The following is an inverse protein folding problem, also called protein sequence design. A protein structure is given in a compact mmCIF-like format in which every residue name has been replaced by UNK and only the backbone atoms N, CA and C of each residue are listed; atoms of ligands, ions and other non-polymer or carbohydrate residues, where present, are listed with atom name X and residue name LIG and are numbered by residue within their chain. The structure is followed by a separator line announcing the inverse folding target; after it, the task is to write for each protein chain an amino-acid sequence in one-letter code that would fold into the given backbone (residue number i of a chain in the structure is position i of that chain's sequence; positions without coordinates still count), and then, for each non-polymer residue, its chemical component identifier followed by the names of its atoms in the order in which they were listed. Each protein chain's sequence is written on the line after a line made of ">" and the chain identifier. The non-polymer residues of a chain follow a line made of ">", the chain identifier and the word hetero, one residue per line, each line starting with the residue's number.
data_IF_987785929589
#
_entry.id   IF_987785929589
#
_cell.length_a   1.000
_cell.length_b   1.000
_cell.length_c   1.000
_cell.angle_alpha   90.00
_cell.angle_beta   90.00
_cell.angle_gamma   90.00
#
_symmetry.space_group_name_H-M   'P 1'
#
loop_
_entity.id
_entity.type
_entity.pdbx_description
1 polymer ?
#
# COMPACT_ATOMS: atom_id res chain seq x y z
N UNK A 1 15.32 1.37 51.44
CA UNK A 1 13.92 1.82 50.67
C UNK A 1 14.23 3.07 49.78
N UNK A 2 14.80 2.96 47.98
CA UNK A 2 14.74 3.93 47.72
C UNK A 2 13.71 5.01 47.09
N UNK A 3 14.35 6.25 47.41
CA UNK A 3 13.57 7.72 47.66
C UNK A 3 12.80 7.70 45.65
N UNK A 4 11.48 8.05 46.37
CA UNK A 4 10.85 8.09 45.46
C UNK A 4 11.11 9.86 44.63
N UNK A 5 11.54 9.95 43.27
CA UNK A 5 11.94 11.19 42.32
C UNK A 5 10.43 11.49 42.06
N UNK A 6 10.00 13.35 42.58
CA UNK A 6 8.69 13.54 42.00
C UNK A 6 9.07 13.80 40.15
N UNK A 7 8.23 14.16 39.21
CA UNK A 7 7.98 14.23 37.72
C UNK A 7 8.62 15.83 37.41
N UNK A 8 9.49 14.94 36.48
CA UNK A 8 10.00 16.36 35.57
C UNK A 8 8.95 16.71 34.57
N UNK A 9 7.65 16.38 34.46
CA UNK A 9 6.96 16.63 33.39
C UNK A 9 5.64 17.60 33.48
N UNK A 10 5.89 18.67 34.16
CA UNK A 10 5.00 20.03 34.37
C UNK A 10 5.85 20.84 33.74
N UNK A 11 6.84 21.32 33.46
CA UNK A 11 7.67 22.13 33.52
C UNK A 11 7.90 22.03 31.62
N UNK A 12 7.08 21.34 30.95
CA UNK A 12 7.18 21.51 29.29
C UNK A 12 5.80 22.28 28.70
N UNK A 13 5.11 21.82 29.14
CA UNK A 13 3.04 22.04 28.41
C UNK A 13 3.53 23.55 28.29
N UNK A 14 4.02 24.35 29.47
CA UNK A 14 3.58 26.04 29.48
C UNK A 14 4.50 26.34 28.40
N UNK A 15 5.68 25.98 27.65
CA UNK A 15 6.09 26.71 27.54
C UNK A 15 5.83 26.28 25.87
N UNK A 16 5.47 25.04 25.00
CA UNK A 16 4.60 24.54 24.06
C UNK A 16 2.94 25.63 23.74
N UNK A 17 2.66 25.58 24.80
CA UNK A 17 1.72 26.80 24.48
C UNK A 17 2.00 27.98 24.59
N UNK A 18 2.62 29.11 25.33
CA UNK A 18 3.62 30.12 25.03
C UNK A 18 4.06 29.87 23.86
N UNK A 19 4.94 29.28 23.11
CA UNK A 19 5.67 29.36 22.35
C UNK A 19 4.69 29.44 20.16
N UNK A 20 3.70 28.40 21.04
CA UNK A 20 2.60 28.58 19.88
C UNK A 20 2.05 29.81 19.73
N UNK A 21 1.73 31.19 20.68
CA UNK A 21 0.46 32.12 21.30
C UNK A 21 1.56 33.19 20.90
N UNK A 22 2.55 33.43 20.93
CA UNK A 22 3.54 34.45 20.51
C UNK A 22 4.15 34.18 18.97
N UNK A 23 4.03 32.99 18.67
CA UNK A 23 4.10 33.32 17.52
C UNK A 23 3.14 33.05 16.38
N UNK A 24 1.91 33.63 16.55
CA UNK A 24 0.69 33.59 16.01
C UNK A 24 0.00 35.53 16.27
N UNK A 25 0.82 36.48 16.70
CA UNK A 25 0.59 37.95 17.09
C UNK A 25 0.54 38.74 15.31
N UNK A 26 0.79 37.73 14.39
CA UNK A 26 0.82 38.50 12.86
C UNK A 26 0.00 37.95 11.80
N UNK A 27 -1.64 38.82 11.98
CA UNK A 27 -2.13 39.12 10.80
C UNK A 27 -2.47 37.84 10.05
N UNK A 28 -3.27 36.93 10.68
CA UNK A 28 -3.99 35.82 9.64
C UNK A 28 -5.97 36.06 10.80
N UNK A 29 -6.69 35.89 10.04
CA UNK A 29 -7.74 36.48 10.70
C UNK A 29 -8.13 35.54 12.19
N UNK A 30 -8.02 36.90 12.90
CA UNK A 30 -8.28 35.95 14.37
C UNK A 30 -8.57 35.48 15.20
N UNK A 31 -10.25 35.62 14.53
CA UNK A 31 -11.32 35.66 15.01
C UNK A 31 -11.44 33.94 14.69
N UNK A 32 -11.42 33.78 13.48
CA UNK A 32 -11.01 32.38 12.91
C UNK A 32 -10.65 31.21 13.36
N UNK A 33 -9.32 31.83 13.47
CA UNK A 33 -8.22 31.07 14.34
C UNK A 33 -8.22 30.77 15.59
N UNK A 34 -8.87 31.67 16.07
CA UNK A 34 -8.95 31.48 18.26
C UNK A 34 -10.15 30.48 17.99
N UNK A 35 -11.76 30.47 16.96
CA UNK A 35 -12.68 29.76 17.57
C UNK A 35 -11.95 28.30 16.74
N UNK A 36 -11.18 27.88 15.90
CA UNK A 36 -10.50 26.78 15.45
C UNK A 36 -9.57 26.15 16.85
N UNK A 37 -8.63 27.27 17.10
CA UNK A 37 -8.23 26.60 18.69
C UNK A 37 -9.20 26.24 19.43
N UNK A 38 -10.25 26.73 20.24
CA UNK A 38 -11.22 26.41 20.74
C UNK A 38 -12.26 25.06 20.26
N UNK A 39 -12.25 25.12 19.04
CA UNK A 39 -13.14 23.59 18.70
C UNK A 39 -11.83 22.33 19.30
N UNK A 40 -10.53 22.74 18.42
CA UNK A 40 -9.58 21.74 18.57
C UNK A 40 -9.82 21.40 20.16
N UNK A 41 -9.67 22.37 21.06
CA UNK A 41 -9.39 22.36 22.80
C UNK A 41 -10.23 20.77 22.98
N UNK A 42 -11.64 21.34 22.64
CA UNK A 42 -12.38 19.86 23.07
C UNK A 42 -12.09 18.54 22.40
N UNK A 43 -11.39 18.05 21.90
CA UNK A 43 -11.47 16.68 21.64
C UNK A 43 -10.48 16.28 22.87
N UNK A 44 -10.73 15.12 23.35
CA UNK A 44 -10.90 14.40 24.54
C UNK A 44 -8.98 13.99 24.79
N UNK A 45 -8.03 13.27 24.05
CA UNK A 45 -7.15 13.46 24.15
C UNK A 45 -6.11 14.78 24.02
N UNK A 46 -4.96 14.78 24.56
CA UNK A 46 -4.12 15.59 24.08
C UNK A 46 -3.17 15.36 23.00
N UNK A 47 -3.42 14.22 22.56
CA UNK A 47 -2.22 13.94 21.38
C UNK A 47 -3.28 14.07 20.05
N UNK A 48 -4.52 13.82 20.27
CA UNK A 48 -5.65 13.96 19.60
C UNK A 48 -5.59 15.62 19.14
N UNK A 49 -5.80 16.38 20.17
CA UNK A 49 -5.50 17.61 19.91
C UNK A 49 -4.56 17.96 18.92
N UNK A 50 -3.23 17.84 19.59
CA UNK A 50 -1.88 18.10 18.84
C UNK A 50 -2.18 17.84 17.37
N UNK A 51 -2.69 16.68 17.53
CA UNK A 51 -2.96 16.03 15.62
C UNK A 51 -4.01 17.17 14.98
N UNK A 52 -4.73 17.56 15.75
CA UNK A 52 -5.93 18.23 14.90
C UNK A 52 -5.28 20.19 14.77
N UNK A 53 -4.39 20.18 16.15
CA UNK A 53 -3.63 21.46 15.46
C UNK A 53 -2.99 21.23 14.23
N UNK A 54 -1.96 20.27 14.15
CA UNK A 54 -1.36 19.92 13.07
C UNK A 54 -1.77 20.01 11.69
N UNK A 55 -3.08 18.86 11.73
CA UNK A 55 -3.75 18.66 10.22
C UNK A 55 -4.51 19.90 9.71
N UNK A 56 -5.08 20.82 10.74
CA UNK A 56 -5.86 21.94 10.41
C UNK A 56 -5.17 23.37 10.19
N UNK A 57 -3.61 23.69 10.07
CA UNK A 57 -2.97 24.30 10.31
C UNK A 57 -2.29 24.96 8.94
N UNK A 58 -2.12 26.64 8.42
CA UNK A 58 -1.88 26.50 7.58
C UNK A 58 -0.33 26.44 6.66
N UNK A 59 -0.69 26.28 5.84
CA UNK A 59 0.83 25.42 5.37
C UNK A 59 2.23 25.69 6.27
N UNK A 60 2.58 26.68 6.29
CA UNK A 60 3.49 27.80 6.85
C UNK A 60 3.99 27.44 8.37
N UNK A 61 2.47 27.25 9.34
CA UNK A 61 2.43 26.76 10.43
C UNK A 61 2.98 25.08 10.50
N UNK A 62 2.23 24.44 9.98
CA UNK A 62 2.66 23.06 9.82
C UNK A 62 3.83 22.61 10.21
N UNK A 63 4.90 22.98 9.24
CA UNK A 63 6.31 22.74 9.51
C UNK A 63 7.06 23.03 11.22
N UNK A 64 6.31 23.95 11.80
CA UNK A 64 6.52 24.39 13.19
C UNK A 64 5.84 23.46 13.89
N UNK A 65 4.68 23.07 13.77
CA UNK A 65 4.02 21.83 14.57
C UNK A 65 4.00 20.59 14.50
N UNK A 66 4.98 20.10 13.02
CA UNK A 66 5.25 18.61 13.03
C UNK A 66 6.53 18.57 13.91
N UNK A 67 7.50 19.61 13.85
CA UNK A 67 8.51 19.29 14.62
C UNK A 67 8.23 18.64 15.89
N UNK A 68 7.79 20.01 16.77
CA UNK A 68 6.96 19.62 18.20
C UNK A 68 5.68 18.05 18.63
N UNK A 69 5.17 17.97 17.18
CA UNK A 69 4.39 16.66 17.27
C UNK A 69 4.85 15.22 16.77
N UNK A 70 6.18 15.41 16.09
CA UNK A 70 7.16 14.37 16.19
C UNK A 70 8.27 14.28 17.35
N UNK A 71 8.12 15.35 18.06
CA UNK A 71 9.18 14.88 18.93
C UNK A 71 9.52 13.76 19.34
N UNK A 72 10.27 13.21 19.60
CA UNK A 72 10.75 11.60 20.54
C UNK A 72 10.35 10.56 19.38
N UNK A 73 9.80 11.14 17.82
CA UNK A 73 8.94 9.95 17.25
C UNK A 73 9.96 8.49 16.84
N UNK A 74 11.17 8.63 16.82
CA UNK A 74 12.14 7.80 16.86
C UNK A 74 12.19 6.89 18.18
N UNK A 75 12.33 7.53 19.42
CA UNK A 75 12.49 6.66 20.47
C UNK A 75 10.89 6.09 20.68
N UNK A 76 9.62 6.65 20.24
CA UNK A 76 8.81 5.78 20.58
C UNK A 76 8.62 4.69 19.09
N UNK A 77 8.77 4.70 17.60
CA UNK A 77 8.62 3.65 17.01
C UNK A 77 9.78 3.32 17.47
N UNK A 78 10.95 2.61 17.85
CA UNK A 78 12.07 1.87 19.15
C UNK A 78 11.43 0.86 19.75
N UNK A 79 10.74 1.68 20.44
CA UNK A 79 9.71 0.87 21.92
C UNK A 79 8.98 -0.16 21.30
N UNK A 80 7.70 0.79 20.12
CA UNK A 80 7.05 0.24 19.63
C UNK A 80 7.21 -0.93 18.91
N UNK A 81 8.01 -0.68 18.01
CA UNK A 81 8.57 -1.96 17.28
C UNK A 81 9.34 -3.26 17.81
N UNK A 82 10.17 -2.63 18.71
CA UNK A 82 10.79 -3.91 19.75
C UNK A 82 9.35 -4.84 20.37
N UNK A 83 8.66 -3.71 21.06
CA UNK A 83 7.36 -4.81 21.34
C UNK A 83 6.63 -5.83 20.55
N UNK A 84 6.71 -5.21 19.46
CA UNK A 84 5.94 -6.27 18.57
C UNK A 84 6.64 -7.16 17.56
N UNK A 85 8.51 -6.79 17.83
CA UNK A 85 9.37 -7.59 17.48
C UNK A 85 9.10 -7.45 15.74
N UNK A 86 8.85 -6.32 15.10
CA UNK A 86 9.09 -5.84 13.99
C UNK A 86 10.20 -4.35 13.94
N UNK A 87 10.58 -4.65 12.80
CA UNK A 87 12.14 -3.04 12.35
C UNK A 87 11.66 -2.56 11.11
N UNK A 88 12.39 -1.66 11.39
CA UNK A 88 12.71 -0.23 9.83
C UNK A 88 12.53 -1.23 8.62
N UNK A 89 13.78 -2.32 8.90
CA UNK A 89 13.86 -3.02 7.66
C UNK A 89 12.54 -3.91 6.80
N UNK A 90 11.64 -4.31 7.90
CA UNK A 90 10.83 -5.14 7.71
C UNK A 90 9.67 -3.75 6.55
N UNK A 91 9.94 -2.97 6.17
CA UNK A 91 9.43 -1.66 5.89
C UNK A 91 10.26 -0.57 4.36
N UNK A 92 11.22 -1.80 4.36
CA UNK A 92 12.44 -1.53 3.35
C UNK A 92 12.99 -0.15 3.69
N UNK A 93 13.04 0.32 5.04
CA UNK A 93 13.96 1.67 5.15
C UNK A 93 15.70 0.90 5.59
N UNK A 94 16.44 1.82 5.51
CA UNK A 94 17.70 1.65 6.11
C UNK A 94 18.18 1.77 7.21
N UNK A 95 17.48 2.56 7.89
CA UNK A 95 17.34 3.51 9.07
C UNK A 95 16.20 4.08 9.79
N UNK A 96 16.15 3.92 11.34
CA UNK A 96 15.23 4.38 11.80
C UNK A 96 14.76 6.08 11.62
N UNK A 97 15.63 6.72 11.13
CA UNK A 97 15.41 7.97 10.83
C UNK A 97 14.98 8.45 9.43
N UNK A 98 14.89 7.23 8.78
CA UNK A 98 14.15 7.28 7.10
C UNK A 98 12.79 6.66 7.54
N UNK A 99 12.47 5.86 8.05
CA UNK A 99 11.12 5.61 8.66
C UNK A 99 10.49 6.15 9.19
N UNK A 100 11.37 7.69 10.05
CA UNK A 100 9.97 8.14 10.76
C UNK A 100 10.49 9.64 9.93
N UNK A 101 11.20 9.86 9.05
CA UNK A 101 11.11 10.79 7.89
C UNK A 101 9.99 10.65 7.15
N UNK A 102 9.44 9.55 6.77
CA UNK A 102 8.44 9.13 5.71
C UNK A 102 7.39 8.85 6.25
N UNK A 103 7.32 8.21 7.71
CA UNK A 103 5.91 8.98 8.27
C UNK A 103 5.68 10.23 8.50
N UNK A 104 6.93 11.03 8.76
CA UNK A 104 6.22 12.38 8.94
C UNK A 104 5.61 13.08 7.66
N UNK A 105 6.57 12.55 6.32
CA UNK A 105 5.61 13.48 5.21
C UNK A 105 4.31 13.06 4.54
N UNK A 106 3.86 11.62 5.44
CA UNK A 106 2.95 10.82 4.85
C UNK A 106 1.44 11.48 5.48
N UNK A 107 1.96 12.10 7.28
CA UNK A 107 0.96 12.88 7.71
C UNK A 107 1.35 14.44 7.40
N UNK A 108 2.32 14.83 7.31
CA UNK A 108 2.07 16.13 6.61
C UNK A 108 1.20 16.55 5.90
N UNK A 109 1.29 15.44 4.72
CA UNK A 109 0.62 15.52 3.88
C UNK A 109 -0.86 15.55 3.65
N UNK A 110 -1.45 15.38 4.55
CA UNK A 110 -2.86 14.90 4.90
C UNK A 110 -3.81 16.50 4.90
N UNK A 111 -4.63 16.61 3.66
CA UNK A 111 -5.43 17.47 4.09
C UNK A 111 -6.92 17.50 4.86
N UNK A 112 -6.96 18.51 5.74
CA UNK A 112 -8.01 18.62 6.62
C UNK A 112 -8.66 19.90 6.68
N UNK A 113 -9.73 20.33 6.15
CA UNK A 113 -10.43 21.73 6.09
C UNK A 113 -11.19 22.28 6.80
N UNK A 114 -11.70 21.62 7.57
CA UNK A 114 -12.36 21.77 8.94
C UNK A 114 -12.53 20.86 10.19
N UNK A 115 -12.83 21.06 11.20
CA UNK A 115 -12.87 20.13 12.41
C UNK A 115 -14.14 19.06 12.13
N UNK A 116 -15.00 19.37 11.45
CA UNK A 116 -15.70 18.07 11.39
C UNK A 116 -15.21 17.00 10.70
N UNK A 117 -14.93 17.89 9.73
CA UNK A 117 -14.36 16.53 8.87
C UNK A 117 -13.00 15.71 9.31
N UNK A 118 -12.00 16.69 10.04
CA UNK A 118 -11.15 16.07 11.13
C UNK A 118 -11.85 14.54 12.12
N UNK A 119 -12.92 15.80 12.71
CA UNK A 119 -13.53 14.53 13.84
C UNK A 119 -14.49 13.26 13.05
N UNK A 120 -15.56 13.36 12.40
CA UNK A 120 -15.34 12.18 11.14
C UNK A 120 -14.53 11.25 10.56
N UNK A 121 -13.78 12.09 10.21
CA UNK A 121 -12.52 11.30 9.32
C UNK A 121 -11.36 10.53 10.50
N UNK A 122 -11.51 10.32 11.32
CA UNK A 122 -10.89 9.87 12.54
C UNK A 122 -9.84 8.59 12.18
N UNK A 123 -10.97 7.40 12.25
CA UNK A 123 -11.42 6.50 12.26
C UNK A 123 -11.40 5.92 10.46
N UNK A 124 -11.36 6.61 9.67
CA UNK A 124 -11.00 6.37 8.14
C UNK A 124 -9.75 6.81 8.16
N UNK A 125 -8.69 7.76 9.07
CA UNK A 125 -7.79 8.21 9.01
C UNK A 125 -6.66 6.91 9.73
N UNK A 126 -7.13 6.31 10.65
CA UNK A 126 -6.49 5.42 10.95
C UNK A 126 -6.40 4.36 10.46
N UNK A 127 -7.02 4.36 9.48
CA UNK A 127 -7.71 2.43 8.55
C UNK A 127 -6.10 2.81 7.09
N UNK A 128 -6.85 4.52 7.17
CA UNK A 128 -5.83 4.53 5.37
C UNK A 128 -4.45 4.81 6.31
N UNK A 129 -3.39 5.09 7.24
CA UNK A 129 -2.17 4.95 7.59
C UNK A 129 -2.29 3.72 7.96
N UNK A 130 -2.87 2.74 8.54
CA UNK A 130 -2.01 1.46 8.89
C UNK A 130 -2.25 0.39 7.33
N UNK A 131 -3.29 0.82 6.37
CA UNK A 131 -3.43 0.21 5.26
C UNK A 131 -2.25 0.79 4.35
N UNK A 132 -2.15 2.10 3.91
CA UNK A 132 -1.40 2.89 2.53
C UNK A 132 0.21 3.16 3.37
N UNK A 133 0.14 2.94 4.73
CA UNK A 133 1.43 3.69 4.64
C UNK A 133 2.26 2.54 5.64
N UNK A 134 1.61 1.59 6.30
CA UNK A 134 2.07 0.73 6.92
C UNK A 134 2.11 -0.45 6.35
N UNK A 135 1.06 -1.43 6.03
CA UNK A 135 0.68 -2.82 5.41
C UNK A 135 1.25 -2.85 4.05
N UNK A 136 0.79 -1.73 3.28
CA UNK A 136 1.01 -2.49 1.86
C UNK A 136 2.52 -1.65 1.59
N UNK A 137 3.63 -1.19 2.79
CA UNK A 137 4.62 -1.20 2.41
C UNK A 137 5.61 -2.27 3.30
N UNK A 138 5.18 -2.84 4.21
CA UNK A 138 5.57 -4.49 4.48
C UNK A 138 5.09 -5.45 3.73
N UNK A 139 3.97 -5.34 2.49
CA UNK A 139 3.96 -6.61 1.80
C UNK A 139 4.65 -6.34 0.36
N UNK A 140 4.77 -4.65 -0.07
CA UNK A 140 4.95 -4.77 -1.56
C UNK A 140 6.65 -4.63 -1.22
N UNK A 141 7.42 -4.35 0.04
CA UNK A 141 8.68 -4.51 0.04
C UNK A 141 9.37 -4.98 1.23
N UNK A 142 8.65 -5.54 2.18
CA UNK A 142 8.65 -6.32 3.36
C UNK A 142 9.27 -7.71 3.36
N UNK A 143 8.93 -8.61 4.21
CA UNK A 143 9.06 -9.43 4.61
C UNK A 143 8.19 -10.67 3.78
N UNK A 144 7.15 -10.01 3.40
CA UNK A 144 6.37 -10.91 2.22
C UNK A 144 6.53 -10.37 0.63
N UNK A 145 7.43 -9.75 0.28
CA UNK A 145 7.76 -9.99 -0.88
C UNK A 145 8.45 -10.77 -1.69
N UNK A 146 9.14 -11.38 -0.67
CA UNK A 146 10.13 -12.79 -1.57
C UNK A 146 8.87 -13.44 -1.87
N UNK A 147 7.77 -14.03 -1.13
CA UNK A 147 6.50 -14.76 -0.81
C UNK A 147 5.73 -14.70 -2.37
N UNK A 148 5.68 -13.12 -2.74
CA UNK A 148 4.86 -12.69 -4.15
C UNK A 148 5.73 -13.30 -5.15
N UNK A 149 7.31 -12.46 -4.78
CA UNK A 149 8.00 -12.87 -6.12
C UNK A 149 8.76 -14.15 -6.75
N UNK A 150 8.62 -15.17 -5.74
CA UNK A 150 8.59 -16.89 -5.37
C UNK A 150 6.97 -17.24 -6.35
N UNK A 151 6.05 -16.62 -5.96
CA UNK A 151 5.01 -17.38 -6.57
C UNK A 151 4.81 -16.89 -8.20
N UNK A 152 5.12 -15.73 -8.33
CA UNK A 152 4.67 -15.31 -9.26
C UNK A 152 6.04 -15.78 -10.29
N UNK A 153 6.65 -15.84 -10.37
CA UNK A 153 7.54 -16.83 -11.03
C UNK A 153 7.68 -18.62 -11.08
N UNK A 154 7.23 -18.67 -10.35
CA UNK A 154 6.26 -20.55 -10.36
C UNK A 154 4.92 -20.15 -11.89
N UNK A 155 4.41 -19.22 -10.76
CA UNK A 155 3.62 -19.18 -12.02
C UNK A 155 3.81 -19.09 -13.79
N UNK A 156 5.15 -17.87 -13.87
CA UNK A 156 5.40 -17.69 -15.05
C UNK A 156 6.28 -19.00 -15.94
N UNK A 157 6.55 -19.76 -15.01
CA UNK A 157 7.73 -21.08 -15.15
C UNK A 157 6.76 -21.83 -15.71
N UNK A 158 4.76 -21.92 -15.35
CA UNK A 158 4.17 -23.10 -15.67
C UNK A 158 4.31 -22.46 -16.80
N UNK A 159 3.65 -21.24 -17.65
CA UNK A 159 3.38 -20.83 -18.74
C UNK A 159 4.06 -21.32 -19.24
N UNK A 160 5.84 -20.98 -19.22
CA UNK A 160 6.60 -21.30 -20.35
C UNK A 160 7.08 -23.02 -20.33
N UNK A 161 6.90 -23.24 -19.15
CA UNK A 161 7.02 -24.73 -19.40
C UNK A 161 6.22 -25.54 -20.38
N UNK A 162 4.59 -25.00 -20.38
CA UNK A 162 3.54 -25.03 -21.56
C UNK A 162 3.95 -24.81 -22.91
N UNK A 163 4.63 -23.51 -22.95
CA UNK A 163 5.41 -23.07 -24.19
C UNK A 163 6.19 -23.85 -25.19
N UNK A 164 7.02 -24.52 -24.33
CA UNK A 164 8.07 -25.10 -24.43
C UNK A 164 8.25 -26.71 -25.08
N UNK A 165 6.83 -27.37 -23.82
CA UNK A 165 6.66 -29.02 -24.29
C UNK A 165 5.83 -28.61 -25.74
N UNK A 166 4.97 -27.76 -25.77
CA UNK A 166 4.07 -28.16 -26.78
C UNK A 166 4.32 -27.10 -28.15
N UNK A 167 5.34 -26.14 -28.51
CA UNK A 167 5.78 -25.00 -28.87
C UNK A 167 5.05 -23.81 -29.21
N UNK A 168 3.87 -23.76 -28.31
CA UNK A 168 2.76 -22.74 -29.15
C UNK A 168 1.90 -23.12 -27.04
N UNK A 169 1.33 -22.28 -26.61
CA UNK A 169 0.25 -22.27 -25.74
C UNK A 169 -0.83 -21.26 -25.98
N UNK A 170 -1.91 -22.37 -25.45
CA UNK A 170 -3.57 -20.67 -25.71
C UNK A 170 -3.45 -20.46 -24.68
N UNK A 171 -3.72 -19.10 -24.37
CA UNK A 171 -4.15 -17.81 -23.79
C UNK A 171 -5.12 -17.19 -24.35
N UNK A 172 -5.72 -16.57 -23.30
CA UNK A 172 -7.08 -15.89 -23.61
C UNK A 172 -6.60 -14.06 -23.39
N UNK A 173 -7.08 -13.64 -24.59
CA UNK A 173 -7.16 -12.10 -23.91
C UNK A 173 -8.25 -11.00 -23.49
N UNK A 174 -7.81 -9.91 -23.08
CA UNK A 174 -8.62 -9.79 -22.26
C UNK A 174 -10.74 -9.70 -22.76
N UNK A 175 -10.41 -9.99 -24.08
CA UNK A 175 -11.80 -9.76 -24.40
C UNK A 175 -12.32 -11.14 -24.36
N UNK A 176 -11.46 -12.22 -24.21
CA UNK A 176 -12.19 -13.77 -24.22
C UNK A 176 -11.68 -14.34 -25.65
N UNK A 177 -10.88 -13.66 -26.59
CA UNK A 177 -10.25 -14.19 -27.85
C UNK A 177 -9.19 -15.72 -27.59
N UNK A 178 -9.03 -16.32 -28.25
CA UNK A 178 -7.88 -17.04 -28.20
C UNK A 178 -6.79 -17.17 -28.56
N UNK A 179 -5.58 -16.75 -27.78
CA UNK A 179 -4.12 -16.00 -28.77
C UNK A 179 -3.50 -17.68 -28.48
N UNK A 180 -2.84 -17.88 -29.55
CA UNK A 180 -1.21 -18.72 -29.51
C UNK A 180 -0.40 -18.30 -29.10
N UNK A 181 -0.13 -18.16 -27.88
CA UNK A 181 1.54 -17.41 -27.88
C UNK A 181 2.36 -18.74 -28.13
N UNK A 182 3.72 -18.43 -28.42
CA UNK A 182 5.21 -18.91 -29.26
C UNK A 182 6.05 -18.89 -28.79
N UNK A 183 6.23 -17.42 -28.07
CA UNK A 183 7.32 -17.03 -26.99
C UNK A 183 7.05 -16.96 -25.76
N UNK A 184 8.19 -17.69 -25.03
CA UNK A 184 8.33 -17.48 -23.63
C UNK A 184 8.57 -16.06 -23.21
N UNK A 185 7.54 -15.73 -21.91
CA UNK A 185 7.61 -14.37 -21.12
C UNK A 185 9.11 -14.15 -20.43
N UNK A 186 9.63 -13.55 -20.51
CA UNK A 186 11.22 -12.83 -20.23
C UNK A 186 11.22 -12.96 -18.36
N UNK A 187 11.77 -11.86 -18.35
CA UNK A 187 12.34 -11.29 -16.69
C UNK A 187 10.44 -10.74 -16.48
N UNK A 188 10.49 -11.31 -14.63
CA UNK A 188 9.22 -10.87 -13.95
C UNK A 188 10.17 -8.71 -13.46
N UNK A 189 8.84 -7.92 -13.70
CA UNK A 189 8.93 -6.89 -13.15
C UNK A 189 8.04 -6.35 -12.10
N UNK A 190 8.23 -5.49 -11.63
CA UNK A 190 7.32 -5.64 -9.99
C UNK A 190 6.36 -4.47 -10.62
N UNK A 191 5.39 -4.31 -11.14
CA UNK A 191 4.47 -3.30 -10.50
C UNK A 191 4.32 -3.19 -9.56
N UNK A 192 4.28 -1.83 -8.93
CA UNK A 192 3.85 -1.17 -7.56
C UNK A 192 2.85 -0.46 -7.31
N UNK A 193 2.04 -0.07 -8.52
CA UNK A 193 0.67 0.20 -8.49
C UNK A 193 0.09 0.51 -10.10
N UNK A 194 -1.12 -0.24 -10.28
CA UNK A 194 -1.76 -0.08 -11.36
C UNK A 194 -3.05 1.09 -11.23
N UNK A 195 -3.10 2.00 -12.45
CA UNK A 195 -3.91 3.14 -12.53
C UNK A 195 -4.26 3.14 -14.32
N UNK A 196 -6.19 2.72 -13.82
CA UNK A 196 -6.94 2.83 -15.34
C UNK A 196 -7.19 4.48 -15.64
N UNK A 197 -7.47 4.77 -16.56
CA UNK A 197 -7.62 6.17 -17.11
C UNK A 197 -8.85 5.84 -17.78
N UNK A 198 -10.01 6.03 -17.11
CA UNK A 198 -11.29 6.04 -17.63
C UNK A 198 -11.95 7.41 -18.05
N UNK A 199 -13.11 7.51 -19.08
CA UNK A 199 -13.65 8.54 -19.13
C UNK A 199 -14.39 9.30 -17.86
N UNK A 200 -14.43 9.04 -17.16
CA UNK A 200 -14.18 9.65 -15.22
C UNK A 200 -13.39 10.23 -15.07
N UNK A 201 -11.82 9.97 -15.32
CA UNK A 201 -10.52 10.19 -14.41
C UNK A 201 -9.83 8.44 -14.28
N UNK A 202 -8.78 8.53 -13.81
CA UNK A 202 -8.07 8.05 -13.19
C UNK A 202 -9.03 7.12 -11.91
N UNK A 203 -8.56 6.10 -12.11
CA UNK A 203 -9.06 4.79 -10.64
C UNK A 203 -7.69 3.71 -10.39
N UNK A 204 -7.37 3.41 -9.60
CA UNK A 204 -6.10 2.49 -8.72
C UNK A 204 -7.15 1.48 -9.65
N UNK A 205 -6.38 0.34 -9.25
CA UNK A 205 -7.17 -0.71 -9.56
C UNK A 205 -6.36 -2.11 -9.20
N UNK A 206 -5.17 -2.33 -9.23
CA UNK A 206 -4.69 -3.19 -8.52
C UNK A 206 -3.28 -2.48 -7.62
N UNK A 207 -3.22 -2.85 -6.31
CA UNK A 207 -1.97 -2.42 -5.68
C UNK A 207 -0.36 -2.57 -6.07
N UNK A 208 -0.74 -4.21 -6.44
CA UNK A 208 0.76 -4.99 -6.77
C UNK A 208 0.87 -6.04 -7.60
N UNK A 209 1.82 -6.21 -8.41
CA UNK A 209 1.71 -7.48 -9.49
C UNK A 209 3.16 -7.16 -9.92
N UNK A 210 3.66 -8.43 -10.49
CA UNK A 210 4.31 -8.93 -11.06
C UNK A 210 3.61 -8.91 -12.83
N UNK A 211 4.71 -8.85 -13.80
CA UNK A 211 4.43 -8.54 -15.17
C UNK A 211 5.52 -8.59 -15.46
N UNK A 212 5.58 -10.09 -16.98
CA UNK A 212 6.72 -10.30 -17.74
C UNK A 212 5.39 -9.80 -19.26
N UNK A 213 6.69 -9.67 -20.28
CA UNK A 213 6.74 -9.60 -21.46
C UNK A 213 7.31 -10.73 -22.48
N UNK A 214 6.77 -10.45 -23.66
CA UNK A 214 7.67 -11.76 -24.35
C UNK A 214 7.91 -11.32 -25.41
N UNK A 215 8.48 -11.82 -26.40
CA UNK A 215 9.07 -11.32 -27.91
C UNK A 215 7.94 -10.88 -29.23
N UNK A 216 6.79 -11.70 -28.87
CA UNK A 216 5.72 -12.03 -29.71
C UNK A 216 4.96 -10.75 -29.07
N UNK A 217 4.91 -9.62 -28.94
CA UNK A 217 4.34 -8.60 -28.42
C UNK A 217 3.41 -8.69 -27.19
N UNK A 218 3.57 -9.64 -26.41
CA UNK A 218 2.41 -10.22 -25.61
C UNK A 218 3.16 -9.87 -24.13
N UNK A 219 2.19 -9.48 -23.08
CA UNK A 219 2.20 -9.24 -21.68
C UNK A 219 1.41 -10.37 -20.44
N UNK A 220 2.19 -10.60 -19.81
CA UNK A 220 0.96 -11.56 -18.31
C UNK A 220 1.20 -10.37 -17.02
N UNK A 221 0.39 -11.08 -16.02
CA UNK A 221 0.80 -10.56 -14.61
C UNK A 221 -0.02 -11.61 -14.07
N UNK A 222 1.39 -12.20 -13.73
CA UNK A 222 1.60 -14.04 -13.34
C UNK A 222 0.14 -14.37 -12.06
N UNK A 223 0.47 -12.57 -11.06
CA UNK A 223 0.05 -12.78 -9.89
C UNK A 223 -0.57 -11.30 -9.48
N UNK A 224 -1.75 -10.58 -10.03
CA UNK A 224 -2.16 -9.75 -9.86
C UNK A 224 -2.66 -9.88 -8.33
N UNK A 225 -2.34 -8.53 -7.47
CA UNK A 225 -2.27 -8.59 -6.23
C UNK A 225 -3.29 -7.55 -5.52
N UNK A 226 -4.60 -8.06 -4.38
CA UNK A 226 -5.31 -6.20 -3.99
C UNK A 226 -4.56 -6.59 -2.48
N UNK A 227 -4.46 -5.59 -1.89
CA UNK A 227 -3.60 -5.30 -0.22
C UNK A 227 -5.16 -4.32 0.17
N UNK A 228 -5.49 -5.31 1.04
CA UNK A 228 -7.07 -4.50 1.57
C UNK A 228 -6.97 -5.37 3.02
N UNK A 229 -7.19 -3.79 3.77
CA UNK A 229 -7.66 -4.35 4.94
C UNK A 229 -8.90 -4.87 5.49
N UNK A 230 -9.21 -6.03 6.99
CA UNK A 230 -9.89 -6.88 6.80
C UNK A 230 -11.50 -6.49 5.97
N UNK A 231 -11.80 -5.24 6.78
CA UNK A 231 -13.15 -4.83 6.46
C UNK A 231 -13.30 -4.37 5.13
N UNK A 232 -12.40 -3.90 4.58
CA UNK A 232 -12.48 -3.81 2.70
C UNK A 232 -12.56 -5.22 1.87
N UNK A 233 -11.71 -6.29 2.40
CA UNK A 233 -11.65 -7.32 1.73
C UNK A 233 -12.65 -8.28 1.28
N UNK A 234 -14.02 -7.74 2.11
CA UNK A 234 -15.16 -8.17 1.43
C UNK A 234 -15.75 -7.75 0.51
N UNK A 235 -15.25 -7.00 -0.27
CA UNK A 235 -15.20 -6.20 -1.47
C UNK A 235 -14.30 -6.44 -2.87
N UNK A 236 -13.27 -6.91 -2.30
CA UNK A 236 -12.20 -7.86 -3.10
C UNK A 236 -12.17 -8.40 -4.28
N UNK A 237 -13.72 -9.17 -3.92
CA UNK A 237 -13.97 -10.67 -4.88
C UNK A 237 -14.27 -9.90 -6.10
N UNK A 238 -15.64 -8.67 -5.72
CA UNK A 238 -16.47 -7.64 -6.71
C UNK A 238 -15.48 -7.11 -7.55
N UNK A 239 -14.39 -6.54 -7.26
CA UNK A 239 -13.43 -5.83 -8.01
C UNK A 239 -12.58 -6.78 -8.76
N UNK A 240 -12.37 -7.93 -8.57
CA UNK A 240 -11.69 -8.72 -9.11
C UNK A 240 -12.85 -9.39 -10.24
N UNK A 241 -13.47 -9.55 -10.14
CA UNK A 241 -15.01 -9.63 -10.88
C UNK A 241 -15.02 -8.81 -12.44
N UNK A 242 -14.96 -7.52 -11.34
CA UNK A 242 -15.34 -6.27 -12.17
C UNK A 242 -13.67 -5.97 -13.23
N UNK A 243 -12.65 -6.67 -13.00
CA UNK A 243 -11.29 -6.02 -12.87
C UNK A 243 -11.09 -6.09 -14.97
N UNK A 244 -11.85 -7.27 -15.49
CA UNK A 244 -11.65 -7.53 -17.08
C UNK A 244 -12.52 -6.37 -17.64
N UNK A 245 -13.51 -6.02 -17.52
CA UNK A 245 -14.86 -5.20 -17.83
C UNK A 245 -13.96 -3.70 -17.45
N UNK A 246 -13.86 -3.27 -16.29
CA UNK A 246 -12.67 -1.96 -15.89
C UNK A 246 -11.38 -1.59 -16.87
N UNK A 247 -10.80 -2.67 -17.23
CA UNK A 247 -9.90 -2.55 -18.33
C UNK A 247 -10.35 -2.56 -19.76
N UNK A 248 -11.30 -3.53 -20.07
CA UNK A 248 -12.13 -3.33 -21.03
C UNK A 248 -12.74 -1.98 -21.51
N UNK A 249 -12.91 -1.13 -20.49
CA UNK A 249 -13.20 0.20 -20.67
C UNK A 249 -12.43 1.54 -20.37
N UNK A 250 -11.50 0.89 -19.90
CA UNK A 250 -10.11 2.36 -19.51
C UNK A 250 -9.62 2.47 -21.20
N UNK A 251 -9.48 3.97 -20.93
CA UNK A 251 -8.48 4.37 -22.53
C UNK A 251 -6.73 4.17 -22.04
N UNK A 252 -6.99 4.20 -20.98
CA UNK A 252 -5.15 3.31 -20.91
C UNK A 252 -4.84 2.79 -19.13
N UNK A 253 -3.99 2.03 -19.58
CA UNK A 253 -3.31 1.36 -18.28
C UNK A 253 -2.08 2.16 -18.26
N UNK A 254 -1.30 2.47 -16.95
CA UNK A 254 -0.54 3.24 -16.44
C UNK A 254 0.04 2.14 -15.03
N UNK A 255 0.93 2.05 -15.47
CA UNK A 255 1.94 1.02 -14.82
C UNK A 255 3.37 1.82 -13.61
N UNK A 256 2.99 1.92 -12.57
CA UNK A 256 4.41 1.99 -11.85
C UNK A 256 5.45 1.42 -11.38
N UNK A 257 6.67 1.67 -11.44
CA UNK A 257 7.99 0.49 -11.14
C UNK A 257 8.76 1.42 -10.46
N UNK A 258 9.97 0.31 -9.73
CA UNK A 258 10.75 1.29 -9.11
C UNK A 258 11.61 1.71 -10.30
N UNK A 259 12.01 3.22 -9.85
CA UNK A 259 13.04 3.42 -10.58
C UNK A 259 14.12 2.43 -11.44
N UNK A 260 14.71 1.92 -10.30
CA UNK A 260 15.87 0.75 -10.55
C UNK A 260 15.07 -0.35 -11.64
N UNK A 261 14.01 -0.64 -12.18
CA UNK A 261 13.43 -1.39 -13.34
C UNK A 261 13.40 -0.41 -14.63
N UNK A 262 14.11 0.73 -14.61
CA UNK A 262 13.51 1.43 -16.02
C UNK A 262 14.75 0.74 -17.10
N UNK A 263 15.73 0.77 -16.92
CA UNK A 263 17.03 0.03 -17.88
C UNK A 263 16.70 -1.31 -18.38
N UNK A 264 15.75 -2.05 -17.52
CA UNK A 264 15.15 -3.41 -18.20
C UNK A 264 13.41 -2.89 -19.01
N UNK A 265 12.86 -2.14 -18.76
CA UNK A 265 11.69 -1.73 -19.04
C UNK A 265 11.82 -1.12 -20.63
N UNK A 266 13.09 -0.55 -20.50
CA UNK A 266 13.37 0.32 -22.20
C UNK A 266 13.50 -0.28 -23.02
N UNK A 267 14.40 -1.74 -23.25
CA UNK A 267 13.91 -3.10 -23.94
C UNK A 267 12.48 -2.76 -24.80
N UNK A 268 11.72 -2.86 -24.31
CA UNK A 268 10.56 -2.77 -24.42
C UNK A 268 9.62 -1.34 -24.95
N UNK A 269 10.24 -0.62 -25.07
CA UNK A 269 10.30 1.03 -25.60
C UNK A 269 10.24 0.70 -27.08
N UNK A 270 8.90 1.07 -28.25
CA UNK A 270 9.06 0.44 -29.24
C UNK A 270 8.54 -0.44 -29.69
N UNK A 271 8.18 -1.25 -28.79
CA UNK A 271 7.58 -2.95 -29.59
C UNK A 271 6.38 -2.50 -29.78
N UNK A 272 6.03 -1.10 -29.19
CA UNK A 272 4.17 -0.60 -28.90
C UNK A 272 3.77 -1.23 -27.58
N UNK A 273 3.84 -2.11 -27.30
CA UNK A 273 3.67 -2.31 -25.82
C UNK A 273 3.86 -1.63 -24.66
N UNK A 274 4.94 -0.64 -24.72
CA UNK A 274 4.69 0.50 -23.32
C UNK A 274 5.59 1.54 -24.14
N UNK A 275 4.77 2.45 -23.65
CA UNK A 275 5.26 3.94 -23.39
C UNK A 275 6.31 4.42 -21.70
N UNK A 276 7.60 4.78 -21.76
CA UNK A 276 8.11 4.65 -20.49
C UNK A 276 8.43 6.38 -20.52
N UNK A 277 7.92 6.92 -19.09
CA UNK A 277 7.96 8.29 -18.54
C UNK A 277 9.04 8.15 -17.38
N UNK A 278 9.99 8.53 -17.49
CA UNK A 278 11.20 8.53 -15.89
C UNK A 278 10.32 9.91 -15.12
N UNK A 279 9.68 9.88 -13.75
CA UNK A 279 9.06 10.41 -12.78
C UNK A 279 10.27 10.24 -11.57
N UNK A 280 10.90 10.98 -11.10
CA UNK A 280 11.24 11.11 -10.15
C UNK A 280 11.80 9.66 -9.05
N UNK A 281 10.90 8.88 -8.18
CA UNK A 281 11.01 7.65 -7.57
C UNK A 281 10.85 6.59 -8.67
N UNK A 282 10.19 6.90 -9.35
CA UNK A 282 9.37 5.48 -10.14
C UNK A 282 9.85 5.99 -11.55
N UNK A 283 9.40 4.64 -12.43
CA UNK A 283 9.60 4.22 -13.89
C UNK A 283 7.72 4.34 -14.48
N UNK A 284 7.51 5.13 -15.00
CA UNK A 284 6.11 5.61 -15.18
C UNK A 284 5.21 4.52 -16.41
N UNK A 285 4.82 3.20 -16.73
CA UNK A 285 4.66 2.91 -18.35
C UNK A 285 3.31 3.08 -18.32
N UNK A 286 3.23 3.73 -19.96
CA UNK A 286 1.54 3.62 -20.31
C UNK A 286 1.75 2.16 -20.83
N UNK A 287 1.06 1.13 -20.53
CA UNK A 287 1.07 -0.47 -20.89
C UNK A 287 -0.20 -0.63 -22.29
N UNK A 288 0.12 -1.14 -23.14
CA UNK A 288 -1.06 -1.25 -24.20
C UNK A 288 -1.83 -2.58 -23.58
N UNK A 289 -2.83 -2.49 -23.23
CA UNK A 289 -4.30 -3.29 -22.53
C UNK A 289 -4.15 -4.50 -23.78
N UNK A 290 -4.24 -4.19 -24.88
CA UNK A 290 -4.83 -5.17 -25.93
C UNK A 290 -3.36 -6.44 -26.01
N UNK A 291 -2.84 -6.33 -25.49
CA UNK A 291 -1.56 -7.12 -25.45
C UNK A 291 -1.57 -8.12 -24.26
N UNK A 292 -2.42 -8.12 -23.33
CA UNK A 292 -2.88 -8.63 -22.20
C UNK A 292 -3.25 -9.92 -22.48
N UNK A 293 -2.42 -10.87 -22.07
CA UNK A 293 -2.90 -12.40 -22.49
C UNK A 293 -2.80 -13.04 -20.75
N UNK A 294 -3.99 -14.01 -20.51
CA UNK A 294 -4.32 -14.76 -19.52
C UNK A 294 -4.06 -16.23 -19.55
N UNK A 295 -3.28 -16.60 -19.09
CA UNK A 295 -3.61 -18.48 -19.22
C UNK A 295 -5.46 -18.83 -19.21
N UNK A 296 -5.62 -19.28 -19.97
CA UNK A 296 -7.12 -20.40 -20.22
C UNK A 296 -7.75 -20.51 -19.36
N UNK A 297 -6.79 -22.04 -18.16
CA UNK A 297 -6.74 -22.63 -16.94
C UNK A 297 -6.64 -21.68 -16.07
N UNK A 298 -5.96 -20.73 -15.57
CA UNK A 298 -5.68 -20.03 -14.40
C UNK A 298 -5.43 -19.04 -14.54
N UNK A 299 -7.10 -18.02 -14.37
CA UNK A 299 -6.31 -16.47 -14.09
C UNK A 299 -6.14 -16.45 -12.23
N UNK A 300 -4.51 -16.73 -12.45
CA UNK A 300 -4.44 -15.85 -11.35
C UNK A 300 -4.33 -15.28 -10.20
N UNK A 301 -4.81 -15.29 -8.90
CA UNK A 301 -5.19 -14.10 -8.29
C UNK A 301 -4.18 -13.96 -6.59
N UNK A 302 -4.10 -12.81 -6.01
CA UNK A 302 -3.66 -12.78 -4.69
C UNK A 302 -4.41 -11.76 -3.93
N UNK A 303 -5.18 -12.46 -2.57
CA UNK A 303 -5.69 -11.30 -1.78
C UNK A 303 -4.91 -11.41 -0.71
N UNK A 304 -4.00 -10.26 -0.37
CA UNK A 304 -3.47 -10.10 1.49
C UNK A 304 -4.46 -9.27 1.95
N UNK A 305 -4.84 -9.90 3.29
CA UNK A 305 -5.60 -9.73 4.39
C UNK A 305 -5.38 -9.93 5.40
N UNK A 306 -5.24 -9.29 6.69
CA UNK A 306 -5.27 -9.37 8.50
C UNK A 306 -6.30 -9.99 8.83
N UNK A 307 -6.41 -11.44 9.70
CA UNK A 307 -7.56 -11.68 10.25
C UNK A 307 -7.34 -11.71 11.66
N UNK A 308 -8.94 -11.69 11.95
CA UNK A 308 -9.59 -11.50 13.19
C UNK A 308 -8.90 -11.97 14.62
N UNK A 309 -8.78 -13.54 14.33
CA UNK A 309 -8.05 -14.59 15.53
C UNK A 309 -6.88 -14.80 15.60
N UNK A 310 -6.34 -15.81 16.92
CA UNK A 310 -5.12 -15.18 16.91
C UNK A 310 -4.12 -16.05 16.24
N UNK A 311 -2.60 -15.76 16.05
CA UNK A 311 -2.02 -16.05 15.05
C UNK A 311 -1.25 -16.92 15.12
N UNK A 312 -1.09 -18.05 14.26
CA UNK A 312 -0.11 -19.26 14.20
C UNK A 312 0.77 -19.41 12.96
N UNK A 313 1.97 -19.46 13.33
CA UNK A 313 3.26 -18.91 12.06
C UNK A 313 2.22 -19.77 11.31
N UNK A 314 2.95 -19.24 9.89
CA UNK A 314 2.67 -19.65 8.18
C UNK A 314 3.08 -20.92 8.19
N UNK A 315 2.02 -22.23 8.39
CA UNK A 315 2.81 -23.88 8.64
C UNK A 315 2.20 -24.44 7.30
N UNK A 316 2.74 -24.42 6.57
CA UNK A 316 2.53 -25.47 4.86
C UNK A 316 2.13 -26.60 5.42
N UNK A 317 0.80 -26.81 5.11
CA UNK A 317 0.31 -28.12 5.88
C UNK A 317 0.88 -29.39 5.35
N UNK A 318 1.13 -30.53 6.00
CA UNK A 318 1.81 -31.32 6.38
C UNK A 318 0.73 -32.38 4.99
N UNK A 319 1.51 -32.53 3.58
CA UNK A 319 0.89 -33.27 3.19
C UNK A 319 0.37 -32.75 2.17
N UNK A 320 0.67 -31.59 1.59
CA UNK A 320 0.38 -30.78 0.18
C UNK A 320 1.25 -31.34 -0.62
N UNK A 321 1.08 -32.02 -1.56
CA UNK A 321 1.58 -31.92 -3.22
C UNK A 321 2.61 -30.98 -3.40
N UNK A 322 3.62 -30.51 -4.14
CA UNK A 322 4.26 -29.25 -4.22
C UNK A 322 3.61 -27.75 -4.54
N UNK A 323 2.31 -27.73 -5.12
CA UNK A 323 1.44 -27.41 -4.76
C UNK A 323 0.12 -28.27 -4.48
N UNK A 324 -0.77 -27.77 -3.39
CA UNK A 324 -2.03 -27.78 -3.60
C UNK A 324 -2.69 -27.24 -1.94
N UNK A 325 -3.16 -26.02 -3.14
CA UNK A 325 -3.57 -24.69 -2.84
C UNK A 325 -5.45 -24.93 -2.56
N UNK A 326 -5.66 -24.67 -1.47
CA UNK A 326 -7.23 -25.31 -1.45
C UNK A 326 -8.54 -24.35 -1.90
N UNK A 327 -8.74 -24.37 -2.89
CA UNK A 327 -9.71 -24.01 -4.06
C UNK A 327 -10.92 -23.99 -3.41
N UNK A 328 -11.27 -22.68 -2.87
CA UNK A 328 -12.88 -22.65 -2.89
C UNK A 328 -12.58 -21.01 -2.61
N UNK A 329 -13.94 -20.18 -3.23
CA UNK A 329 -15.13 -20.84 -4.28
C UNK A 329 -15.44 -19.49 -4.92
N UNK A 330 -15.91 -19.81 -6.42
CA UNK A 330 -16.26 -19.66 -7.23
C UNK A 330 -17.79 -18.17 -6.69
N UNK A 331 -17.35 -17.40 -7.09
CA UNK A 331 -18.84 -16.00 -6.98
C UNK A 331 -19.82 -17.10 -8.07
N UNK A 332 -20.98 -17.39 -7.16
CA UNK A 332 -21.68 -18.34 -8.38
C UNK A 332 -22.52 -17.98 -9.38
N UNK A 333 -21.76 -16.55 -9.74
CA UNK A 333 -22.57 -15.51 -10.93
C UNK A 333 -20.95 -15.41 -12.05
N UNK A 334 -20.81 -16.48 -13.19
CA UNK A 334 -20.12 -15.90 -14.35
C UNK A 334 -18.83 -15.92 -13.97
N UNK A 335 -18.00 -17.35 -13.99
CA UNK A 335 -16.85 -17.76 -14.40
C UNK A 335 -15.60 -17.08 -14.28
N UNK A 336 -14.51 -17.57 -14.48
CA UNK A 336 -12.85 -18.28 -13.91
C UNK A 336 -12.56 -18.49 -13.18
N UNK A 337 -11.54 -19.71 -12.79
CA UNK A 337 -10.69 -20.27 -11.65
C UNK A 337 -9.68 -19.31 -11.44
N UNK A 338 -9.85 -19.26 -10.06
CA UNK A 338 -9.31 -18.58 -9.39
C UNK A 338 -8.52 -19.22 -8.16
N UNK A 339 -7.14 -18.13 -8.25
CA UNK A 339 -6.23 -18.64 -6.95
C UNK A 339 -6.71 -17.61 -6.11
N UNK A 340 -6.96 -18.22 -4.67
CA UNK A 340 -6.93 -17.22 -3.32
C UNK A 340 -5.78 -17.15 -2.31
N UNK A 341 -5.01 -16.87 -2.58
CA UNK A 341 -3.77 -17.03 -1.37
C UNK A 341 -4.07 -15.70 -0.25
N UNK A 342 -5.16 -16.27 0.60
CA UNK A 342 -4.73 -15.34 1.69
C UNK A 342 -3.54 -15.56 2.59
N UNK A 343 -2.88 -14.44 2.49
CA UNK A 343 -1.59 -13.78 3.25
C UNK A 343 -2.00 -13.35 4.81
N UNK A 344 -2.27 -14.27 5.83
CA UNK A 344 -2.99 -13.25 7.05
C UNK A 344 -1.54 -12.95 7.34
N UNK A 345 -2.09 -11.28 8.36
CA UNK A 345 -0.83 -10.55 9.08
C UNK A 345 -1.23 -10.27 10.16
N UNK A 346 -0.78 -10.15 11.14
CA UNK A 346 -1.07 -9.77 12.34
C UNK A 346 -1.25 -8.36 12.33
N UNK A 347 -2.92 -7.71 12.63
CA UNK A 347 -2.70 -6.04 12.24
C UNK A 347 -2.96 -5.03 13.34
N UNK A 348 -2.22 -6.17 15.07
CA UNK A 348 -2.13 -5.41 16.77
C UNK A 348 -0.59 -5.07 16.57
N UNK A 349 0.52 -5.58 15.74
CA UNK A 349 1.55 -4.57 15.34
C UNK A 349 1.55 -3.27 14.94
N UNK A 350 0.51 -3.47 13.69
CA UNK A 350 0.27 -2.19 13.14
C UNK A 350 -0.43 -1.32 13.38
N UNK A 351 -1.28 -1.57 14.14
CA UNK A 351 -2.08 -0.66 15.60
C UNK A 351 -0.73 -0.06 16.40
N UNK A 352 -0.52 -0.94 17.11
CA UNK A 352 0.66 -0.48 18.01
C UNK A 352 1.44 0.53 17.87
N UNK A 353 2.12 0.33 16.51
CA UNK A 353 2.65 1.58 15.91
C UNK A 353 1.83 2.63 15.43
N UNK A 354 0.63 2.94 14.81
CA UNK A 354 -0.42 3.97 14.61
C UNK A 354 -0.54 4.29 16.48
N UNK A 355 -0.48 3.94 17.72
CA UNK A 355 -0.68 4.10 19.20
C UNK A 355 0.27 4.53 19.28
N UNK A 356 1.34 4.54 18.96
CA UNK A 356 3.12 5.08 18.94
C UNK A 356 3.08 6.42 18.71
N UNK A 357 2.87 6.44 17.18
CA UNK A 357 2.54 7.21 16.65
C UNK A 357 2.01 8.86 16.45
N UNK A 358 0.96 8.26 16.41
CA UNK A 358 -0.16 9.32 16.68
C UNK A 358 -0.83 9.51 18.39
N UNK A 359 -0.87 8.57 19.44
CA UNK A 359 -1.31 8.58 21.06
C UNK A 359 0.06 8.89 21.79
N UNK A 360 1.12 8.53 21.22
CA UNK A 360 2.04 8.66 22.00
C UNK A 360 2.26 7.58 23.16
N UNK A 361 2.06 6.23 23.15
CA UNK A 361 1.75 5.19 23.60
C UNK A 361 3.47 4.89 23.62
N UNK A 362 4.23 4.50 24.87
CA UNK A 362 5.44 3.53 24.28
C UNK A 362 4.93 2.32 24.53
#
# INVERSE_FOLDING_TARGET
>A
MPKTKSPLTKIKVTQIATASLEAMEKEIDSAKELRRLEEVSRLESERTRQLGHLLLASEAEKLKLTAIFFENLKERLVTALESVRLRYKDFDFKSWKDFAAFVQGKVTSIKVTNIKKFERGLQGRKWWFIGSILFERYIKYGPVRRFLDETAQDARNTINDSIRSNKSYTMIDAWNKLISVTKEFGELSAGVEFLLETVDGEKQFLDFGHIAFNRDGYWIIPTPTEIKLPSAAKKVAIQFSEFIDRLREAKKLIVKFQAADFGKLEKYVGSGIITLEKADEFAVAEIDRSKLVFDQNALNQMVVKPTKEAWGSVKKPAKSPNIDIDLGTTSQEGGFNYWKIEVDINRDPFQSLYQAIFLGTK
#
